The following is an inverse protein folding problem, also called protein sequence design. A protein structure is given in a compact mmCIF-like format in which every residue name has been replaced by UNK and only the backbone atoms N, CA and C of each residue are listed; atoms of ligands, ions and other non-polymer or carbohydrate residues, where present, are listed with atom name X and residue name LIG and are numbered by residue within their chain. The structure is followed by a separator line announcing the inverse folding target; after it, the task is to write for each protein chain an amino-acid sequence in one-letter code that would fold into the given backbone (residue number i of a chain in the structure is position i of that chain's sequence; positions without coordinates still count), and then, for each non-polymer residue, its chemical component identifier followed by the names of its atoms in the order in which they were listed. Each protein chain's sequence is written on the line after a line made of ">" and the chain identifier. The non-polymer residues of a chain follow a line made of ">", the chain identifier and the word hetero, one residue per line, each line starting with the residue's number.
data_IF_459281399324
#
_entry.id   IF_459281399324
#
_cell.length_a   1.000
_cell.length_b   1.000
_cell.length_c   1.000
_cell.angle_alpha   90.00
_cell.angle_beta   90.00
_cell.angle_gamma   90.00
#
_symmetry.space_group_name_H-M   'P 1'
#
loop_
_entity.id
_entity.type
_entity.pdbx_description
1 polymer ?
#
# COMPACT_ATOMS: atom_id res chain seq x y z
N UNK A 1 -11.27 -35.59 35.08
CA UNK A 1 -10.84 -34.23 35.22
C UNK A 1 -10.95 -32.95 35.16
N UNK A 2 -11.98 -31.94 35.22
CA UNK A 2 -12.09 -30.92 34.74
C UNK A 2 -11.24 -29.54 35.09
N UNK A 3 -10.71 -28.60 33.63
CA UNK A 3 -10.41 -27.55 33.92
C UNK A 3 -10.10 -26.59 34.96
N UNK A 4 -9.58 -25.39 35.25
CA UNK A 4 -9.68 -25.02 34.14
C UNK A 4 -8.47 -23.57 33.97
N UNK A 5 -8.58 -22.61 32.69
CA UNK A 5 -7.67 -21.46 32.34
C UNK A 5 -7.92 -20.25 33.45
N UNK A 6 -6.87 -19.84 33.69
CA UNK A 6 -7.02 -18.14 34.57
C UNK A 6 -5.85 -17.25 34.06
N UNK A 7 -6.81 -16.07 33.55
CA UNK A 7 -6.10 -14.75 33.00
C UNK A 7 -4.94 -14.63 33.49
N UNK A 8 -4.21 -13.16 32.39
CA UNK A 8 -3.37 -12.30 32.82
C UNK A 8 -3.45 -11.52 34.08
N UNK A 9 -2.07 -10.56 33.98
CA UNK A 9 -2.89 -9.53 33.96
C UNK A 9 -1.71 -8.55 33.49
N UNK A 10 -1.57 -7.37 32.75
CA UNK A 10 -0.81 -6.61 32.34
C UNK A 10 -0.42 -5.43 32.84
N UNK A 11 0.94 -4.78 32.94
CA UNK A 11 0.95 -3.60 33.44
C UNK A 11 2.10 -2.99 32.35
N UNK A 12 2.40 -1.43 32.47
CA UNK A 12 2.93 -0.56 31.75
C UNK A 12 3.53 0.81 32.46
N UNK A 13 4.79 1.07 32.27
CA UNK A 13 5.13 2.14 32.37
C UNK A 13 5.77 2.89 30.76
N UNK A 14 5.84 3.74 30.20
CA UNK A 14 6.23 5.33 30.39
C UNK A 14 7.21 5.78 30.47
N UNK A 15 7.52 6.47 29.13
CA UNK A 15 8.50 7.39 28.90
C UNK A 15 7.86 8.92 28.96
N UNK A 16 8.66 9.80 29.82
CA UNK A 16 7.86 11.36 30.53
C UNK A 16 8.53 11.86 28.73
N UNK A 17 8.29 13.47 28.66
CA UNK A 17 8.16 14.29 27.61
C UNK A 17 8.50 15.69 28.24
N UNK A 18 9.58 16.32 27.80
CA UNK A 18 9.57 17.93 28.19
C UNK A 18 8.93 19.27 27.66
N UNK A 19 8.90 19.72 28.42
CA UNK A 19 7.51 21.21 27.97
C UNK A 19 7.95 22.54 26.71
N UNK A 20 6.72 22.55 25.83
CA UNK A 20 6.33 23.36 25.60
C UNK A 20 7.10 24.53 24.58
N UNK A 21 6.44 25.57 23.99
CA UNK A 21 5.63 26.17 23.52
C UNK A 21 5.42 26.89 21.64
N UNK A 22 4.10 26.26 21.36
CA UNK A 22 3.72 27.79 20.64
C UNK A 22 2.14 27.44 19.71
N UNK A 23 1.53 28.63 19.90
CA UNK A 23 0.01 28.07 19.73
C UNK A 23 -0.18 28.94 18.33
N UNK A 24 -1.14 27.96 17.35
CA UNK A 24 -2.37 28.57 16.62
C UNK A 24 -3.45 27.70 16.46
N UNK A 25 -5.24 28.36 16.30
CA UNK A 25 -5.82 27.89 15.52
C UNK A 25 -6.33 26.47 16.15
N UNK A 26 -6.89 26.20 17.36
CA UNK A 26 -7.23 24.84 17.36
C UNK A 26 -8.88 24.69 16.81
N UNK A 27 -8.73 23.42 15.94
CA UNK A 27 -9.80 22.69 15.52
C UNK A 27 -10.07 22.08 16.76
N UNK A 28 -11.54 21.53 16.86
CA UNK A 28 -11.60 21.17 18.25
C UNK A 28 -11.98 19.79 17.37
N UNK A 29 -10.56 18.51 17.53
CA UNK A 29 -11.07 17.28 17.64
C UNK A 29 -11.56 16.52 18.35
N UNK A 30 -12.89 15.74 18.43
CA UNK A 30 -13.49 14.97 19.30
C UNK A 30 -13.26 14.44 18.81
N UNK A 31 -12.23 13.35 19.81
CA UNK A 31 -11.88 12.03 20.01
C UNK A 31 -13.23 11.17 20.44
N UNK A 32 -13.73 10.72 20.01
CA UNK A 32 -14.55 9.54 20.51
C UNK A 32 -14.40 8.82 22.25
N UNK A 33 -15.12 9.59 22.94
CA UNK A 33 -15.52 8.38 24.28
C UNK A 33 -16.21 9.45 25.13
N UNK A 34 -17.70 8.31 24.81
CA UNK A 34 -18.86 8.48 26.15
C UNK A 34 -19.92 9.57 25.47
N UNK A 35 -21.04 9.29 26.18
CA UNK A 35 -22.34 8.90 25.56
C UNK A 35 -22.97 10.15 25.49
N UNK A 36 -23.88 10.19 24.35
CA UNK A 36 -25.00 11.36 24.39
C UNK A 36 -25.48 11.60 22.87
N UNK A 37 -26.56 11.26 22.93
CA UNK A 37 -26.98 11.44 21.13
C UNK A 37 -26.19 11.95 19.57
N UNK A 38 -25.87 10.60 20.08
CA UNK A 38 -24.89 10.42 17.96
C UNK A 38 -26.35 9.65 17.38
N UNK A 39 -27.12 9.93 16.66
CA UNK A 39 -28.17 9.51 15.72
C UNK A 39 -27.25 8.88 14.93
N UNK A 40 -27.27 7.36 15.25
CA UNK A 40 -26.23 6.47 14.38
C UNK A 40 -26.74 6.21 13.07
N UNK A 41 -26.65 7.15 12.63
CA UNK A 41 -27.27 6.96 10.45
C UNK A 41 -26.80 6.04 10.21
N UNK A 42 -27.61 5.36 9.78
CA UNK A 42 -26.73 4.13 8.75
C UNK A 42 -25.82 4.63 7.70
N UNK A 43 -25.26 3.62 6.77
CA UNK A 43 -24.73 3.92 5.30
C UNK A 43 -26.22 4.51 4.66
N UNK A 44 -26.89 3.43 4.65
CA UNK A 44 -28.55 3.54 3.76
C UNK A 44 -29.22 5.09 3.80
N UNK A 45 -29.02 4.95 5.54
CA UNK A 45 -29.99 6.64 5.35
C UNK A 45 -29.38 7.96 5.05
N UNK A 46 -27.76 7.91 5.23
CA UNK A 46 -26.85 8.70 4.39
C UNK A 46 -26.75 9.00 3.04
N UNK A 47 -26.92 7.74 2.32
CA UNK A 47 -27.59 7.73 1.13
C UNK A 47 -28.83 8.32 0.04
N UNK A 48 -29.16 8.36 1.20
CA UNK A 48 -31.29 8.19 0.43
C UNK A 48 -31.45 9.86 0.88
N UNK A 49 -31.09 10.52 2.02
CA UNK A 49 -31.01 11.65 2.82
C UNK A 49 -31.03 12.96 1.80
N UNK A 50 -30.21 13.10 1.23
CA UNK A 50 -29.39 14.32 0.22
C UNK A 50 -30.64 14.14 -1.08
N UNK A 51 -31.33 13.25 -1.59
CA UNK A 51 -32.37 12.91 -2.43
C UNK A 51 -33.84 13.74 -2.16
N UNK A 52 -34.02 13.07 -0.80
CA UNK A 52 -35.44 13.18 -0.43
C UNK A 52 -35.47 14.42 0.24
N UNK A 53 -34.64 15.27 1.40
CA UNK A 53 -35.08 16.85 2.35
C UNK A 53 -33.29 17.11 1.56
N UNK A 54 -33.57 18.24 0.58
CA UNK A 54 -32.80 19.14 0.30
C UNK A 54 -32.53 19.96 0.98
N UNK A 55 -33.89 20.62 1.42
CA UNK A 55 -33.89 21.57 2.63
C UNK A 55 -32.95 21.86 3.99
N UNK A 56 -32.67 20.16 4.46
CA UNK A 56 -31.89 19.84 5.30
C UNK A 56 -30.51 19.17 5.50
N UNK A 57 -29.80 19.46 4.12
CA UNK A 57 -28.49 19.07 3.84
C UNK A 57 -27.81 19.56 3.20
N UNK A 58 -27.04 19.47 3.61
CA UNK A 58 -25.53 20.12 2.47
C UNK A 58 -24.13 19.77 2.33
N UNK A 59 -23.30 20.02 1.31
CA UNK A 59 -22.09 19.55 1.28
C UNK A 59 -21.00 20.45 1.29
N UNK A 60 -20.38 20.19 2.65
CA UNK A 60 -19.01 21.26 2.73
C UNK A 60 -17.92 21.41 2.20
N UNK A 61 -17.35 22.10 1.70
CA UNK A 61 -15.91 22.15 0.99
C UNK A 61 -14.66 21.34 1.12
N UNK A 62 -13.95 20.86 0.91
CA UNK A 62 -12.91 20.21 1.57
C UNK A 62 -11.64 21.20 1.47
N UNK A 63 -11.28 22.23 2.84
CA UNK A 63 -10.55 23.05 2.69
C UNK A 63 -9.22 22.79 3.68
N UNK A 64 -8.90 21.33 3.17
CA UNK A 64 -7.70 20.81 3.91
C UNK A 64 -6.21 21.35 2.58
N UNK A 65 -5.06 20.84 3.15
CA UNK A 65 -4.12 21.82 2.21
C UNK A 65 -3.96 20.76 1.52
N UNK A 66 -4.04 19.49 0.89
CA UNK A 66 -3.65 18.46 0.00
C UNK A 66 -4.74 18.34 -0.85
N UNK A 67 -5.37 19.45 -2.06
CA UNK A 67 -6.48 19.07 -3.07
C UNK A 67 -6.03 18.16 -3.72
N UNK A 68 -6.51 16.79 -3.66
CA UNK A 68 -6.62 16.17 -4.93
C UNK A 68 -7.35 16.43 -6.13
N UNK A 69 -7.79 16.43 -7.27
CA UNK A 69 -8.55 16.78 -8.19
C UNK A 69 -9.90 16.44 -7.92
N UNK A 70 -10.48 15.51 -7.64
CA UNK A 70 -11.78 14.53 -6.59
C UNK A 70 -12.47 15.68 -6.35
N UNK A 71 -11.66 16.27 -5.35
CA UNK A 71 -12.06 17.74 -4.37
C UNK A 71 -13.18 18.76 -4.48
N UNK A 72 -12.78 18.72 -5.98
CA UNK A 72 -13.77 19.94 -6.97
C UNK A 72 -14.93 19.65 -7.19
N UNK A 73 -15.23 18.26 -7.38
CA UNK A 73 -16.39 17.73 -7.79
C UNK A 73 -17.33 17.39 -6.14
N UNK A 74 -16.20 16.81 -5.40
CA UNK A 74 -16.83 16.27 -4.19
C UNK A 74 -16.95 17.28 -2.76
N UNK A 75 -17.59 16.69 -1.38
CA UNK A 75 -17.20 17.60 -0.09
C UNK A 75 -17.96 16.62 0.74
N UNK A 76 -17.92 17.16 1.94
CA UNK A 76 -18.19 16.36 2.89
C UNK A 76 -19.90 16.49 3.42
N UNK A 77 -20.47 15.50 3.98
CA UNK A 77 -22.05 15.55 4.17
C UNK A 77 -22.02 16.81 5.00
N UNK A 78 -22.98 17.32 5.30
CA UNK A 78 -23.27 18.15 6.82
C UNK A 78 -25.09 18.29 6.77
N UNK A 79 -25.57 18.50 7.90
CA UNK A 79 -26.57 18.40 8.34
C UNK A 79 -26.87 19.70 8.57
N UNK A 80 -28.39 20.61 7.91
CA UNK A 80 -28.29 21.87 8.08
C UNK A 80 -29.79 22.07 9.07
N UNK A 81 -29.00 22.05 10.58
CA UNK A 81 -30.38 22.76 11.68
C UNK A 81 -30.55 23.75 11.28
N UNK A 82 -31.76 24.00 11.33
CA UNK A 82 -32.52 25.84 11.39
C UNK A 82 -31.85 26.10 12.91
N UNK A 83 -31.28 27.61 12.43
CA UNK A 83 -30.51 28.22 13.48
C UNK A 83 -29.10 27.51 14.06
N UNK A 84 -28.30 27.07 13.00
CA UNK A 84 -27.37 26.01 13.73
C UNK A 84 -26.15 26.08 12.60
N UNK A 85 -24.99 25.99 13.39
CA UNK A 85 -23.75 25.33 11.46
C UNK A 85 -23.50 24.55 11.41
N UNK A 86 -23.54 24.15 10.05
CA UNK A 86 -23.57 22.63 9.43
C UNK A 86 -22.99 21.40 10.14
N UNK A 87 -23.80 20.64 10.85
CA UNK A 87 -23.15 19.62 11.56
C UNK A 87 -22.24 18.51 10.37
N UNK A 88 -20.69 18.30 10.18
CA UNK A 88 -20.20 17.56 9.29
C UNK A 88 -20.87 15.90 9.36
N UNK A 89 -20.87 15.03 8.57
CA UNK A 89 -20.92 13.60 8.80
C UNK A 89 -19.80 12.84 8.46
N UNK A 90 -19.24 12.48 9.46
CA UNK A 90 -17.69 12.04 9.46
C UNK A 90 -17.58 10.37 8.61
N UNK A 91 -16.47 10.44 8.15
CA UNK A 91 -16.69 8.77 7.05
C UNK A 91 -17.20 8.96 6.36
N UNK A 92 -17.49 9.97 5.74
CA UNK A 92 -18.45 9.97 4.31
C UNK A 92 -18.10 10.85 3.46
N UNK A 93 -18.74 11.23 2.02
CA UNK A 93 -18.25 12.19 1.30
C UNK A 93 -19.25 12.01 0.14
N UNK A 94 -19.84 12.81 -0.36
CA UNK A 94 -21.26 13.30 -1.16
C UNK A 94 -20.40 14.17 -2.95
N UNK A 95 -20.75 13.67 -3.77
CA UNK A 95 -20.40 14.42 -4.54
C UNK A 95 -21.90 15.79 -4.54
N UNK A 96 -21.17 16.94 -5.08
CA UNK A 96 -21.81 18.14 -4.92
C UNK A 96 -22.74 18.74 -5.51
N UNK A 97 -22.88 17.51 -7.03
CA UNK A 97 -23.79 17.45 -8.18
C UNK A 97 -25.14 16.92 -8.39
N UNK A 98 -24.76 15.14 -7.63
CA UNK A 98 -25.49 14.29 -8.18
C UNK A 98 -26.20 13.82 -6.48
N UNK A 99 -25.52 14.58 -5.47
CA UNK A 99 -25.72 14.04 -4.06
C UNK A 99 -25.52 12.44 -3.71
N UNK A 100 -24.56 11.72 -4.71
CA UNK A 100 -24.47 10.73 -4.68
C UNK A 100 -23.02 10.53 -3.39
N UNK A 101 -23.39 9.77 -2.26
CA UNK A 101 -22.40 9.55 -1.04
C UNK A 101 -22.34 8.01 -1.07
N UNK A 102 -20.36 8.43 -0.65
CA UNK A 102 -19.87 7.22 -0.85
C UNK A 102 -19.11 7.07 0.24
N UNK A 103 -18.95 6.20 1.88
CA UNK A 103 -17.97 5.86 2.18
C UNK A 103 -16.43 6.09 1.98
N UNK A 104 -15.48 7.68 2.77
CA UNK A 104 -14.44 7.60 2.92
C UNK A 104 -13.71 7.29 4.42
N UNK A 105 -12.61 6.39 3.89
CA UNK A 105 -11.63 5.92 4.95
C UNK A 105 -10.63 7.06 4.51
N UNK A 106 -9.92 7.50 4.86
CA UNK A 106 -8.80 8.42 4.95
C UNK A 106 -8.02 8.33 4.00
N UNK A 107 -7.55 7.32 3.37
CA UNK A 107 -6.65 6.90 2.52
C UNK A 107 -6.90 6.62 1.29
N UNK A 108 -8.20 6.57 0.40
CA UNK A 108 -8.31 6.31 -0.80
C UNK A 108 -9.09 7.09 -1.55
N UNK A 109 -9.18 8.28 -2.49
CA UNK A 109 -9.81 8.95 -3.37
C UNK A 109 -9.84 8.23 -4.77
N UNK A 110 -9.91 6.68 -4.85
CA UNK A 110 -10.10 5.73 -6.16
C UNK A 110 -11.42 5.23 -6.55
N UNK A 111 -12.02 5.38 -5.43
CA UNK A 111 -14.04 5.41 -5.74
C UNK A 111 -14.59 6.88 -6.13
N UNK A 112 -13.95 7.74 -5.86
CA UNK A 112 -14.29 9.45 -6.38
C UNK A 112 -13.76 9.66 -7.45
N UNK A 113 -12.84 9.13 -7.94
CA UNK A 113 -12.02 9.54 -9.26
C UNK A 113 -13.15 8.35 -10.52
N UNK A 114 -13.54 7.18 -9.70
CA UNK A 114 -14.47 6.56 -10.83
C UNK A 114 -16.14 6.97 -10.88
N UNK A 115 -16.30 8.02 -10.41
CA UNK A 115 -17.62 8.14 -9.90
C UNK A 115 -17.86 9.74 -11.55
N UNK A 116 -19.09 8.95 -12.17
CA UNK A 116 -19.05 9.34 -13.38
C UNK A 116 -20.64 9.88 -12.91
N UNK A 117 -20.83 11.33 -12.90
CA UNK A 117 -21.90 11.65 -12.49
C UNK A 117 -22.61 12.53 -13.38
N UNK A 118 -23.87 12.00 -13.82
CA UNK A 118 -24.93 11.85 -14.83
C UNK A 118 -25.33 13.28 -15.22
N UNK A 119 -25.55 13.95 -14.25
CA UNK A 119 -25.59 15.40 -14.29
C UNK A 119 -24.69 16.12 -14.72
N UNK A 120 -23.77 15.97 -14.93
CA UNK A 120 -22.59 16.49 -16.12
C UNK A 120 -22.08 15.94 -17.35
N UNK A 121 -23.35 14.81 -17.98
CA UNK A 121 -23.53 14.35 -18.96
C UNK A 121 -24.20 15.46 -20.01
N UNK A 122 -25.37 15.92 -19.39
CA UNK A 122 -26.90 16.70 -20.11
C UNK A 122 -26.36 18.19 -20.00
N UNK A 123 -24.97 18.52 -19.62
CA UNK A 123 -24.65 20.06 -19.64
C UNK A 123 -23.43 20.19 -21.25
N UNK A 124 -23.22 18.86 -21.33
CA UNK A 124 -22.23 18.71 -22.49
C UNK A 124 -23.26 18.29 -24.00
N UNK A 125 -24.35 17.54 -23.76
CA UNK A 125 -25.76 17.60 -24.62
C UNK A 125 -25.97 19.19 -25.05
N UNK A 126 -26.31 19.92 -24.23
CA UNK A 126 -26.92 20.91 -24.58
C UNK A 126 -25.98 22.09 -25.01
N UNK A 127 -24.43 22.17 -24.56
CA UNK A 127 -23.41 22.38 -25.33
C UNK A 127 -22.93 22.40 -26.75
N UNK A 128 -23.55 20.88 -27.50
CA UNK A 128 -23.35 20.42 -28.62
C UNK A 128 -24.39 20.95 -29.48
N UNK A 129 -25.86 21.32 -28.77
CA UNK A 129 -26.74 22.49 -29.61
C UNK A 129 -26.39 23.89 -29.95
N UNK A 130 -25.73 24.60 -29.45
CA UNK A 130 -25.18 25.86 -29.45
C UNK A 130 -24.08 26.15 -29.69
N UNK A 131 -24.14 25.95 -31.33
CA UNK A 131 -22.71 26.38 -31.40
C UNK A 131 -21.57 27.51 -30.83
N UNK A 132 -20.99 27.35 -29.76
CA UNK A 132 -20.16 28.38 -29.66
C UNK A 132 -18.68 27.95 -28.97
N UNK A 133 -17.57 28.94 -29.84
CA UNK A 133 -16.66 28.21 -30.37
C UNK A 133 -15.61 27.09 -29.48
N UNK A 134 -14.65 26.22 -29.73
CA UNK A 134 -14.24 25.08 -28.87
C UNK A 134 -13.76 26.15 -27.74
N UNK A 135 -13.93 25.90 -26.64
CA UNK A 135 -12.70 26.28 -25.94
C UNK A 135 -12.23 25.27 -25.32
N UNK A 136 -10.33 25.56 -25.61
CA UNK A 136 -9.75 24.34 -25.82
C UNK A 136 -9.91 24.47 -23.91
N UNK A 137 -10.43 22.38 -24.41
CA UNK A 137 -10.48 21.43 -23.33
C UNK A 137 -8.84 21.33 -22.92
N UNK A 138 -8.72 21.21 -21.96
CA UNK A 138 -7.14 21.32 -21.21
C UNK A 138 -7.38 19.96 -21.58
N UNK A 139 -5.85 19.49 -22.21
CA UNK A 139 -5.44 17.68 -23.05
C UNK A 139 -5.11 17.22 -21.50
N UNK A 140 -6.01 17.03 -20.54
CA UNK A 140 -5.47 16.49 -19.37
C UNK A 140 -5.76 14.59 -19.16
N UNK A 141 -6.58 14.55 -20.52
CA UNK A 141 -7.07 13.04 -20.60
C UNK A 141 -6.29 11.83 -21.33
N UNK A 142 -5.27 12.79 -21.99
CA UNK A 142 -4.38 11.78 -23.50
C UNK A 142 -3.02 10.99 -22.40
N UNK A 143 -3.43 11.08 -21.05
CA UNK A 143 -2.05 10.36 -19.86
C UNK A 143 -3.09 9.61 -19.49
N UNK A 144 -4.42 8.84 -19.55
CA UNK A 144 -4.82 8.31 -19.19
C UNK A 144 -3.97 6.63 -19.37
N UNK A 145 -2.92 6.48 -18.77
CA UNK A 145 -2.40 4.94 -18.76
C UNK A 145 -3.49 4.20 -18.51
N UNK A 146 -4.07 3.70 -19.73
CA UNK A 146 -5.27 2.86 -19.38
C UNK A 146 -5.09 1.54 -18.45
N UNK A 147 -4.95 1.50 -17.45
CA UNK A 147 -4.91 0.38 -16.51
C UNK A 147 -5.62 -1.12 -16.89
N UNK A 148 -5.36 -1.78 -18.23
CA UNK A 148 -5.55 -2.97 -18.76
C UNK A 148 -6.26 -3.73 -17.98
N UNK A 149 -7.66 -3.89 -17.90
CA UNK A 149 -8.69 -5.03 -17.23
C UNK A 149 -7.66 -6.20 -18.03
N UNK A 150 -7.36 -7.14 -17.21
CA UNK A 150 -6.99 -8.44 -18.22
C UNK A 150 -8.38 -9.21 -17.88
N UNK A 151 -8.65 -9.88 -18.96
CA UNK A 151 -9.89 -10.74 -19.47
C UNK A 151 -10.07 -12.10 -18.28
N UNK A 152 -11.11 -12.40 -17.38
CA UNK A 152 -11.24 -13.40 -17.21
C UNK A 152 -10.25 -15.00 -17.75
N UNK A 153 -10.20 -15.17 -18.96
CA UNK A 153 -10.01 -16.18 -19.92
C UNK A 153 -8.10 -16.17 -19.48
N UNK A 154 -7.93 -14.76 -19.78
CA UNK A 154 -6.27 -14.87 -19.37
C UNK A 154 -6.08 -14.90 -18.03
N UNK A 155 -6.76 -14.72 -16.93
CA UNK A 155 -6.51 -14.68 -15.55
C UNK A 155 -6.13 -16.35 -15.44
N UNK A 156 -7.35 -16.79 -15.92
CA UNK A 156 -7.30 -18.09 -15.61
C UNK A 156 -6.24 -19.29 -16.45
N UNK A 157 -5.78 -18.31 -17.31
CA UNK A 157 -4.54 -19.31 -17.83
C UNK A 157 -3.37 -18.91 -17.62
N UNK A 158 -3.09 -17.55 -16.70
CA UNK A 158 -2.18 -17.60 -16.02
C UNK A 158 -1.81 -18.50 -14.76
N UNK A 159 -3.31 -18.67 -14.11
CA UNK A 159 -3.53 -19.58 -12.79
C UNK A 159 -3.25 -21.06 -13.58
N UNK A 160 -3.75 -21.45 -14.22
CA UNK A 160 -3.12 -23.13 -14.99
C UNK A 160 -1.67 -22.76 -15.15
N UNK A 161 -0.94 -21.97 -15.57
CA UNK A 161 0.48 -22.12 -15.76
C UNK A 161 1.04 -22.66 -14.06
N UNK A 162 0.79 -21.45 -13.73
CA UNK A 162 1.42 -21.18 -11.81
C UNK A 162 1.42 -22.54 -11.23
N UNK A 163 -0.44 -23.29 -11.98
CA UNK A 163 -0.62 -24.41 -11.06
C UNK A 163 1.34 -25.49 -11.68
N UNK A 164 0.74 -25.82 -13.23
CA UNK A 164 1.61 -26.56 -13.81
C UNK A 164 3.19 -26.27 -13.76
N UNK A 165 3.67 -25.19 -13.81
CA UNK A 165 4.97 -24.76 -12.85
C UNK A 165 5.09 -25.24 -11.91
N UNK A 166 4.54 -25.30 -10.52
CA UNK A 166 4.23 -25.42 -9.20
C UNK A 166 4.63 -27.30 -9.20
N UNK A 167 3.36 -28.24 -9.76
CA UNK A 167 3.51 -29.15 -9.62
C UNK A 167 4.60 -30.01 -10.29
N UNK A 168 5.24 -29.59 -11.75
CA UNK A 168 6.27 -29.92 -12.21
C UNK A 168 7.64 -29.39 -11.71
N UNK A 169 8.25 -28.86 -10.96
CA UNK A 169 9.22 -28.30 -10.41
C UNK A 169 8.93 -28.55 -9.02
N UNK A 170 7.92 -29.30 -8.01
CA UNK A 170 7.51 -29.32 -6.92
C UNK A 170 8.10 -28.21 -5.73
N UNK A 171 7.93 -27.17 -6.55
CA UNK A 171 7.54 -25.98 -5.81
C UNK A 171 6.68 -25.77 -4.48
N UNK A 172 6.91 -25.46 -3.68
CA UNK A 172 6.23 -24.73 -2.45
C UNK A 172 5.08 -23.57 -2.77
N UNK A 173 3.68 -23.53 -2.60
CA UNK A 173 2.72 -23.04 -3.17
C UNK A 173 2.64 -21.51 -2.61
N UNK A 174 3.93 -21.13 -1.47
CA UNK A 174 4.13 -19.73 -1.19
C UNK A 174 5.02 -18.98 -1.68
N UNK A 175 6.14 -19.97 -3.19
CA UNK A 175 6.59 -19.38 -4.27
C UNK A 175 5.91 -18.38 -5.25
N UNK A 176 4.09 -18.80 -4.91
CA UNK A 176 3.66 -17.12 -6.00
C UNK A 176 3.50 -15.88 -5.54
N UNK A 177 3.53 -15.89 -4.01
CA UNK A 177 3.30 -14.76 -3.19
C UNK A 177 4.70 -14.38 -2.80
N UNK A 178 5.88 -14.82 -3.20
CA UNK A 178 7.30 -14.36 -3.15
C UNK A 178 7.79 -12.75 -3.90
N UNK A 179 7.59 -12.02 -2.92
CA UNK A 179 8.32 -10.78 -3.07
C UNK A 179 9.46 -10.55 -4.32
N UNK A 180 10.45 -11.57 -4.38
CA UNK A 180 11.15 -11.62 -5.52
C UNK A 180 10.91 -11.95 -6.53
N UNK A 181 9.96 -13.14 -6.74
CA UNK A 181 9.18 -13.20 -7.66
C UNK A 181 8.46 -12.47 -8.54
N UNK A 182 7.42 -11.51 -7.92
CA UNK A 182 6.78 -10.67 -8.59
C UNK A 182 7.53 -9.17 -8.65
N UNK A 183 9.03 -8.92 -8.18
CA UNK A 183 9.88 -7.60 -8.61
C UNK A 183 10.26 -8.38 -10.05
N UNK A 184 10.76 -9.90 -9.99
CA UNK A 184 11.13 -10.50 -11.69
C UNK A 184 10.22 -10.37 -12.50
N UNK A 185 8.99 -10.52 -12.05
CA UNK A 185 7.83 -10.88 -13.37
C UNK A 185 7.57 -9.19 -13.61
N UNK A 186 7.56 -8.62 -12.96
CA UNK A 186 7.37 -6.86 -13.37
C UNK A 186 8.56 -6.20 -14.27
N UNK A 187 9.90 -6.80 -13.92
CA UNK A 187 10.62 -6.62 -14.72
C UNK A 187 10.82 -7.16 -16.11
N UNK A 188 10.47 -8.31 -16.11
CA UNK A 188 9.98 -8.82 -17.57
C UNK A 188 8.81 -8.42 -18.30
N UNK A 189 7.94 -7.96 -17.26
CA UNK A 189 6.67 -7.11 -18.30
C UNK A 189 7.07 -5.89 -18.86
N UNK A 190 7.88 -5.63 -18.34
CA UNK A 190 8.44 -3.78 -18.82
C UNK A 190 9.30 -3.81 -19.37
N UNK A 191 10.68 -4.88 -19.78
CA UNK A 191 11.13 -5.44 -21.04
C UNK A 191 10.13 -5.45 -22.04
N UNK A 192 9.15 -6.36 -21.68
CA UNK A 192 8.06 -6.59 -22.87
C UNK A 192 7.58 -5.68 -23.59
N UNK A 193 7.47 -4.47 -22.69
CA UNK A 193 6.59 -3.19 -22.93
C UNK A 193 7.33 -2.21 -23.44
N UNK A 194 8.94 -2.36 -23.39
CA UNK A 194 9.90 -1.61 -23.66
C UNK A 194 10.38 -1.78 -25.12
N UNK A 195 10.58 -3.26 -25.14
CA UNK A 195 11.36 -4.11 -26.70
C UNK A 195 10.18 -4.88 -27.38
N UNK A 196 8.99 -4.92 -26.69
CA UNK A 196 7.97 -5.61 -27.77
C UNK A 196 8.10 -7.25 -27.29
N UNK A 197 7.80 -7.80 -28.22
CA UNK A 197 8.14 -9.72 -28.56
C UNK A 197 9.79 -10.06 -27.99
N UNK A 198 10.26 -10.25 -27.06
CA UNK A 198 11.54 -10.85 -26.98
C UNK A 198 12.09 -12.21 -26.38
N UNK A 199 12.36 -12.70 -26.94
CA UNK A 199 12.82 -14.39 -26.62
C UNK A 199 13.32 -14.10 -24.98
N UNK A 200 12.46 -15.13 -23.95
CA UNK A 200 12.56 -15.41 -23.23
C UNK A 200 14.40 -15.87 -22.45
N UNK A 201 14.71 -16.63 -23.37
CA UNK A 201 16.25 -17.27 -23.31
C UNK A 201 17.26 -15.78 -23.62
N UNK A 202 16.85 -14.62 -24.09
CA UNK A 202 17.63 -13.75 -23.79
C UNK A 202 17.68 -13.06 -22.66
N UNK A 203 16.41 -12.85 -21.50
CA UNK A 203 15.93 -12.16 -20.50
C UNK A 203 16.57 -13.02 -19.48
N UNK A 204 16.14 -14.31 -19.07
CA UNK A 204 16.33 -15.47 -18.09
C UNK A 204 17.97 -15.98 -18.16
N UNK A 205 18.71 -16.05 -17.33
CA UNK A 205 20.06 -16.52 -17.34
C UNK A 205 19.85 -17.61 -16.84
N UNK A 206 21.21 -18.68 -17.33
CA UNK A 206 21.16 -19.80 -16.84
C UNK A 206 21.85 -19.37 -15.01
N UNK A 207 21.68 -21.02 -14.64
CA UNK A 207 21.71 -21.05 -13.20
C UNK A 207 23.29 -20.95 -12.64
N UNK A 208 24.53 -21.01 -13.63
CA UNK A 208 25.46 -21.33 -13.63
C UNK A 208 25.66 -19.77 -13.06
N UNK A 209 25.63 -18.72 -14.30
CA UNK A 209 25.82 -17.41 -14.28
C UNK A 209 24.99 -16.40 -13.48
N UNK A 210 24.15 -16.51 -12.69
CA UNK A 210 23.19 -16.46 -11.92
C UNK A 210 23.96 -16.88 -10.05
N UNK A 211 24.00 -17.95 -10.36
CA UNK A 211 25.13 -18.68 -9.45
C UNK A 211 26.32 -17.04 -8.77
N UNK A 212 27.58 -17.31 -9.74
CA UNK A 212 28.31 -15.95 -10.58
C UNK A 212 28.32 -14.93 -9.73
N UNK A 213 26.90 -14.70 -10.14
CA UNK A 213 26.41 -13.46 -9.94
C UNK A 213 25.70 -13.16 -8.02
N UNK A 214 25.56 -13.83 -7.74
CA UNK A 214 25.15 -14.06 -6.46
C UNK A 214 26.41 -13.87 -5.38
N UNK A 215 27.24 -15.07 -5.98
CA UNK A 215 28.70 -14.62 -5.35
C UNK A 215 28.88 -13.24 -5.00
N UNK A 216 29.33 -12.55 -6.44
CA UNK A 216 30.02 -11.50 -6.56
C UNK A 216 29.09 -10.58 -5.44
N UNK A 217 27.73 -10.54 -5.62
CA UNK A 217 27.16 -9.77 -4.43
C UNK A 217 26.86 -10.20 -3.53
N UNK A 218 27.14 -11.10 -2.90
CA UNK A 218 27.64 -11.62 -2.15
C UNK A 218 28.76 -11.00 -1.01
N UNK A 219 29.72 -10.48 -1.82
CA UNK A 219 31.19 -10.31 -1.65
C UNK A 219 31.67 -9.01 -1.47
N UNK A 220 30.42 -8.43 -2.37
CA UNK A 220 30.08 -7.11 -2.22
C UNK A 220 29.30 -6.12 -0.60
N UNK A 221 28.63 -7.10 -0.53
CA UNK A 221 27.87 -6.98 0.47
C UNK A 221 28.52 -7.24 2.05
N UNK A 222 29.43 -8.32 2.01
CA UNK A 222 30.77 -8.66 3.37
C UNK A 222 31.86 -7.64 2.74
N UNK A 223 32.01 -7.38 2.20
CA UNK A 223 32.99 -5.99 1.89
C UNK A 223 32.32 -4.77 2.45
N UNK A 224 30.95 -4.49 2.58
CA UNK A 224 30.51 -3.18 3.28
C UNK A 224 30.11 -3.47 4.20
N UNK A 225 29.69 -4.68 5.39
CA UNK A 225 29.24 -4.81 6.25
C UNK A 225 30.82 -4.78 7.08
N UNK A 226 31.53 -5.15 6.35
CA UNK A 226 33.04 -5.39 7.02
C UNK A 226 33.72 -4.18 7.15
N UNK A 227 33.58 -2.93 6.30
CA UNK A 227 33.69 -1.89 6.84
C UNK A 227 32.97 -0.81 7.76
N UNK A 228 31.48 -1.25 7.88
CA UNK A 228 30.92 -0.71 8.54
C UNK A 228 30.92 -1.45 10.28
N UNK A 229 31.00 -2.44 10.31
CA UNK A 229 31.49 -3.37 11.51
C UNK A 229 33.43 -2.94 12.41
N UNK A 230 33.82 -2.23 11.55
CA UNK A 230 35.15 -1.67 12.13
C UNK A 230 35.29 -1.15 13.17
N UNK A 231 34.79 -0.03 13.16
CA UNK A 231 34.35 1.04 14.39
C UNK A 231 34.02 0.58 15.34
N UNK A 232 32.85 -0.58 15.79
CA UNK A 232 32.20 -1.68 16.38
C UNK A 232 33.02 -2.37 16.93
N UNK A 233 34.13 -3.13 16.48
CA UNK A 233 35.16 -4.01 16.47
C UNK A 233 36.26 -3.21 16.93
N UNK A 234 36.90 -2.06 16.85
CA UNK A 234 37.64 -1.68 17.83
C UNK A 234 37.11 -1.50 19.04
N UNK A 235 35.81 -1.27 19.19
CA UNK A 235 35.35 -0.76 20.27
C UNK A 235 34.70 -1.82 21.53
N UNK A 236 34.89 -3.36 21.02
CA UNK A 236 34.84 -4.35 21.87
C UNK A 236 33.07 -4.41 22.14
N UNK A 237 32.41 -3.52 21.36
CA UNK A 237 30.42 -3.69 20.88
C UNK A 237 30.24 -4.65 19.98
N UNK A 238 30.94 -5.61 19.54
CA UNK A 238 30.47 -6.55 18.86
C UNK A 238 29.89 -8.59 19.76
N UNK A 239 28.82 -8.45 19.80
CA UNK A 239 28.78 -9.66 20.28
C UNK A 239 28.36 -11.05 19.25
N UNK A 240 28.32 -11.98 19.25
CA UNK A 240 28.10 -13.39 18.75
C UNK A 240 27.54 -14.19 18.78
N UNK A 241 26.13 -14.45 18.85
CA UNK A 241 24.82 -15.82 19.03
C UNK A 241 24.78 -16.50 18.28
N UNK A 242 25.92 -17.43 18.45
CA UNK A 242 25.90 -18.66 18.05
C UNK A 242 24.54 -19.34 17.86
N UNK A 243 23.82 -19.63 17.06
CA UNK A 243 22.58 -20.50 17.36
C UNK A 243 23.06 -21.80 16.54
N UNK A 244 23.03 -23.33 17.12
CA UNK A 244 23.66 -24.63 16.87
C UNK A 244 22.18 -25.15 17.46
N UNK A 245 21.96 -25.92 16.64
CA UNK A 245 20.69 -26.84 16.27
C UNK A 245 21.64 -28.34 14.89
N UNK A 246 20.95 -29.79 16.44
CA UNK A 246 20.66 -30.49 15.44
C UNK A 246 19.82 -31.15 14.33
N UNK A 247 20.56 -31.46 13.37
CA UNK A 247 19.18 -31.96 12.56
C UNK A 247 19.35 -33.92 12.58
N UNK A 248 18.60 -34.60 13.36
CA UNK A 248 18.64 -35.97 12.74
C UNK A 248 18.23 -36.42 11.61
N UNK A 249 17.79 -35.87 11.21
CA UNK A 249 17.75 -36.24 9.41
C UNK A 249 19.02 -35.98 8.80
N UNK A 250 19.96 -35.53 8.99
CA UNK A 250 21.44 -35.57 8.22
C UNK A 250 21.94 -35.53 9.66
N UNK A 251 23.15 -36.52 9.51
CA UNK A 251 23.80 -37.47 10.10
C UNK A 251 25.37 -36.46 10.01
N UNK A 252 25.28 -35.08 9.16
CA UNK A 252 26.58 -34.29 9.10
C UNK A 252 26.03 -32.91 10.22
N UNK A 253 26.95 -32.99 11.34
CA UNK A 253 27.08 -31.85 12.61
C UNK A 253 27.21 -30.47 11.31
N UNK A 254 26.27 -30.04 10.93
CA UNK A 254 25.93 -28.72 10.43
C UNK A 254 26.19 -27.48 11.17
N UNK A 255 27.19 -27.83 11.87
CA UNK A 255 28.19 -26.34 12.50
C UNK A 255 28.92 -25.38 11.68
N UNK A 256 27.57 -24.39 11.40
CA UNK A 256 28.08 -22.95 10.28
C UNK A 256 28.83 -22.42 11.43
N UNK A 257 30.29 -22.74 11.53
CA UNK A 257 31.34 -21.53 11.16
C UNK A 257 32.93 -22.72 11.26
N UNK A 258 33.29 -22.63 10.01
CA UNK A 258 34.49 -23.14 9.78
C UNK A 258 35.44 -21.81 9.57
N UNK A 259 35.92 -21.22 10.04
CA UNK A 259 37.11 -20.19 9.58
C UNK A 259 37.85 -20.83 9.01
N UNK A 260 38.09 -21.84 7.55
CA UNK A 260 39.11 -21.70 6.85
C UNK A 260 39.92 -20.55 7.02
N UNK A 261 40.82 -20.75 7.81
CA UNK A 261 41.99 -19.67 8.25
C UNK A 261 42.95 -19.73 7.08
N UNK A 262 43.00 -19.38 6.30
CA UNK A 262 44.00 -19.06 5.28
C UNK A 262 45.38 -19.37 5.64
N UNK A 263 45.99 -20.16 5.09
CA UNK A 263 47.53 -20.58 5.35
C UNK A 263 48.28 -19.25 5.66
N UNK A 264 48.55 -18.55 6.71
CA UNK A 264 49.71 -17.73 6.79
C UNK A 264 51.08 -18.36 6.56
N UNK A 265 52.07 -17.70 5.65
CA UNK A 265 53.35 -18.30 4.91
C UNK A 265 54.17 -18.40 6.82
N UNK A 266 54.23 -19.17 7.00
CA UNK A 266 55.69 -19.60 7.93
C UNK A 266 56.90 -19.11 6.78
N UNK A 267 57.25 -17.83 6.52
CA UNK A 267 58.38 -17.21 6.46
C UNK A 267 58.65 -15.69 6.45
N UNK A 268 59.29 -15.20 7.28
CA UNK A 268 60.02 -14.00 7.80
C UNK A 268 60.64 -14.09 8.87
N UNK A 269 62.13 -14.25 8.60
CA UNK A 269 63.39 -14.87 9.83
C UNK A 269 63.27 -13.39 11.00
#
# INVERSE_FOLDING_TARGET
>A
MSSPEILSPISISRVGNANSPDSNASLVKLSISSPGNSVKLTSTQVQSMPRTKPDQYTVIENTGKHKSDCWSSFGFPAIVKKNTDPQQIDGFVSCKKCFTTYSFLSNSTRMLNQHNCESSKERNKILEANGTSPTQGRLTSFFRTKQACLKESEIMKIKDLQAEWVCQNIRPFSIVEDNGLRRLIQECISIGDRYGNVNVDQVLRGADVTAAHISKLAEEHRTRISEELLEPLQNDAVTFCPDMWSDPVHQDDSGEITDDNDGLPDNVY
#
